data_IF_826247740874
#
_entry.id   IF_826247740874
#
_cell.length_a   1.000
_cell.length_b   1.000
_cell.length_c   1.000
_cell.angle_alpha   90.00
_cell.angle_beta   90.00
_cell.angle_gamma   90.00
#
_symmetry.space_group_name_H-M   'P 1'
#
loop_
_entity.id
_entity.type
_entity.pdbx_description
1 polymer ?
#
# COMPACT_ATOMS: atom_id res chain seq x y z
N UNK A 1 2.21 -9.40 -24.48
CA UNK A 1 2.32 -7.97 -24.60
C UNK A 1 1.67 -7.15 -24.19
N UNK A 2 2.27 -7.45 -22.70
CA UNK A 2 1.11 -5.92 -22.10
C UNK A 2 1.18 -4.55 -22.64
N UNK A 3 1.74 -4.44 -23.89
CA UNK A 3 1.29 -2.92 -24.17
C UNK A 3 0.25 -2.02 -24.70
N UNK A 4 -0.66 -3.08 -24.81
CA UNK A 4 -2.04 -2.73 -25.16
C UNK A 4 -3.05 -3.30 -24.17
N UNK A 5 -3.43 -2.82 -23.01
CA UNK A 5 -4.05 -2.61 -22.10
C UNK A 5 -4.93 -1.29 -21.33
N UNK A 6 -5.95 -1.57 -21.17
CA UNK A 6 -6.93 -0.37 -21.12
C UNK A 6 -7.70 -1.16 -19.71
N UNK A 7 -7.27 0.28 -18.85
CA UNK A 7 -7.94 0.08 -17.70
C UNK A 7 -9.05 1.20 -18.15
N UNK A 8 -10.58 0.61 -17.84
CA UNK A 8 -11.91 1.55 -17.79
C UNK A 8 -12.18 1.50 -16.18
N UNK A 9 -12.39 2.20 -15.57
CA UNK A 9 -13.00 2.63 -14.86
C UNK A 9 -14.25 3.19 -15.14
N UNK A 10 -15.95 3.00 -14.25
CA UNK A 10 -16.79 3.49 -14.40
C UNK A 10 -17.70 3.38 -13.19
N UNK A 11 -18.58 4.23 -13.00
CA UNK A 11 -19.55 4.44 -11.36
C UNK A 11 -20.64 4.49 -12.02
N UNK A 12 -20.78 3.67 -13.18
CA UNK A 12 -22.14 3.49 -13.69
C UNK A 12 -22.90 2.39 -12.95
N UNK A 13 -23.78 2.48 -12.37
CA UNK A 13 -24.98 1.80 -11.34
C UNK A 13 -24.66 0.77 -10.87
N UNK A 14 -23.42 1.38 -10.12
CA UNK A 14 -22.27 1.04 -9.06
C UNK A 14 -23.36 0.46 -8.09
N UNK A 15 -23.80 0.98 -7.50
CA UNK A 15 -25.02 0.64 -6.65
C UNK A 15 -26.39 -0.04 -6.93
N UNK A 16 -26.54 -0.35 -8.11
CA UNK A 16 -27.41 -1.19 -8.57
C UNK A 16 -27.32 -2.77 -8.60
N UNK A 17 -28.03 -3.43 -7.35
CA UNK A 17 -27.35 -4.49 -7.29
C UNK A 17 -28.61 -6.01 -8.39
N UNK A 18 -29.08 -5.40 -9.28
CA UNK A 18 -29.61 -6.20 -9.80
C UNK A 18 -28.73 -7.38 -10.42
N UNK A 19 -29.53 -8.55 -10.77
CA UNK A 19 -28.70 -10.13 -11.65
C UNK A 19 -27.87 -9.57 -12.76
N UNK A 20 -28.71 -8.20 -13.46
CA UNK A 20 -28.63 -8.25 -15.04
C UNK A 20 -28.09 -6.95 -14.99
N UNK A 21 -27.40 -6.35 -14.15
CA UNK A 21 -26.66 -4.91 -14.03
C UNK A 21 -25.10 -5.38 -14.49
N UNK A 22 -24.74 -5.88 -14.16
CA UNK A 22 -23.09 -6.61 -15.39
C UNK A 22 -22.58 -6.96 -16.28
N UNK A 23 -24.42 -7.48 -16.71
CA UNK A 23 -24.31 -7.24 -18.10
C UNK A 23 -24.57 -6.45 -18.80
N UNK A 24 -25.64 -6.00 -18.79
CA UNK A 24 -25.81 -4.76 -18.74
C UNK A 24 -25.04 -3.60 -18.97
N UNK A 25 -24.12 -3.54 -18.09
CA UNK A 25 -22.76 -2.21 -18.25
C UNK A 25 -21.70 -3.17 -19.37
N UNK A 26 -21.63 -4.40 -19.27
CA UNK A 26 -20.59 -4.96 -20.12
C UNK A 26 -21.30 -4.94 -21.63
N UNK A 27 -22.43 -4.94 -21.88
CA UNK A 27 -22.94 -4.75 -23.02
C UNK A 27 -23.03 -3.25 -23.98
N UNK A 28 -23.01 -2.67 -22.77
CA UNK A 28 -22.83 -0.74 -23.19
C UNK A 28 -21.39 -0.55 -23.43
N UNK A 29 -20.11 -1.76 -22.37
CA UNK A 29 -18.81 -1.27 -22.78
C UNK A 29 -18.49 -1.63 -24.49
N UNK A 30 -18.95 -3.39 -24.37
CA UNK A 30 -18.84 -3.64 -25.91
C UNK A 30 -19.25 -2.65 -26.65
N UNK A 31 -20.80 -2.00 -26.85
CA UNK A 31 -20.87 -1.17 -27.99
C UNK A 31 -19.89 0.15 -27.55
N UNK A 32 -19.49 0.92 -26.94
CA UNK A 32 -18.98 1.90 -26.81
C UNK A 32 -16.94 1.60 -27.26
N UNK A 33 -16.49 0.60 -27.16
CA UNK A 33 -15.74 -0.18 -27.93
C UNK A 33 -15.20 -0.76 -29.29
N UNK A 34 -16.45 -0.67 -29.74
CA UNK A 34 -16.74 -1.39 -30.99
C UNK A 34 -16.41 -0.80 -32.06
N UNK A 35 -15.54 0.44 -31.85
CA UNK A 35 -14.60 0.69 -33.30
C UNK A 35 -13.63 0.47 -32.70
N UNK A 36 -13.20 0.31 -31.29
CA UNK A 36 -11.30 -0.50 -31.78
C UNK A 36 -11.56 -1.74 -31.57
N UNK A 37 -12.19 -2.19 -31.52
CA UNK A 37 -12.11 -3.97 -31.79
C UNK A 37 -12.26 -3.80 -33.21
N UNK A 38 -11.47 -5.12 -33.49
CA UNK A 38 -11.60 -5.79 -34.97
C UNK A 38 -12.63 -5.80 -35.73
N UNK A 39 -12.94 -5.64 -37.00
CA UNK A 39 -13.86 -5.94 -38.24
C UNK A 39 -14.88 -6.97 -37.54
N UNK A 40 -16.18 -7.39 -37.14
CA UNK A 40 -17.02 -8.57 -36.45
C UNK A 40 -16.49 -9.22 -35.49
N UNK A 41 -15.70 -8.88 -34.28
CA UNK A 41 -15.93 -9.63 -32.98
C UNK A 41 -17.04 -9.22 -32.59
N UNK A 42 -17.39 -10.77 -32.35
CA UNK A 42 -18.88 -10.78 -31.41
C UNK A 42 -18.55 -10.60 -30.11
N UNK A 43 -19.75 -10.66 -28.96
CA UNK A 43 -19.72 -10.35 -27.70
C UNK A 43 -18.67 -11.15 -26.72
N UNK A 44 -19.01 -12.53 -27.46
CA UNK A 44 -18.53 -13.90 -26.92
C UNK A 44 -17.17 -14.00 -26.95
N UNK A 45 -16.65 -13.35 -27.87
CA UNK A 45 -15.34 -13.57 -28.00
C UNK A 45 -14.29 -11.80 -27.65
N UNK A 46 -15.25 -11.14 -27.12
CA UNK A 46 -15.05 -9.46 -26.58
C UNK A 46 -14.87 -10.41 -24.66
N UNK A 47 -15.88 -10.98 -24.27
CA UNK A 47 -15.66 -11.44 -23.21
C UNK A 47 -14.49 -12.76 -23.34
N UNK A 48 -14.24 -13.51 -23.78
CA UNK A 48 -13.42 -14.99 -23.49
C UNK A 48 -11.88 -14.25 -23.92
N UNK A 49 -11.46 -13.66 -24.56
CA UNK A 49 -10.62 -13.23 -25.93
C UNK A 49 -9.95 -11.62 -25.23
N UNK A 50 -10.65 -10.58 -24.95
CA UNK A 50 -10.22 -9.03 -25.01
C UNK A 50 -10.20 -8.42 -23.33
N UNK A 51 -11.36 -9.22 -22.79
CA UNK A 51 -11.70 -9.17 -21.27
C UNK A 51 -11.02 -9.74 -20.50
N UNK A 52 -10.23 -9.70 -19.53
CA UNK A 52 -8.60 -9.77 -18.94
C UNK A 52 -9.29 -10.08 -17.52
N UNK A 53 -9.99 -8.97 -16.93
CA UNK A 53 -10.20 -9.06 -15.57
C UNK A 53 -11.42 -7.90 -15.25
N UNK A 54 -12.69 -8.37 -14.17
CA UNK A 54 -13.18 -7.68 -14.25
C UNK A 54 -13.51 -7.21 -12.24
N UNK A 55 -13.79 -6.31 -12.06
CA UNK A 55 -13.54 -6.12 -10.47
C UNK A 55 -15.02 -4.63 -10.41
N UNK A 56 -15.65 -5.39 -9.65
CA UNK A 56 -16.75 -4.54 -8.70
C UNK A 56 -16.69 -3.90 -7.27
N UNK A 57 -16.16 -2.88 -7.45
CA UNK A 57 -15.98 -2.60 -6.09
C UNK A 57 -16.96 -1.26 -5.54
N UNK A 58 -17.83 -1.59 -4.61
CA UNK A 58 -19.28 -1.31 -4.14
C UNK A 58 -18.33 0.25 -3.34
N UNK A 59 -19.17 1.42 -2.99
CA UNK A 59 -18.35 2.73 -2.19
C UNK A 59 -18.44 2.27 -1.09
N UNK A 60 -19.67 1.78 -0.23
CA UNK A 60 -19.51 1.23 1.01
C UNK A 60 -18.77 0.16 1.36
N UNK A 61 -18.35 -0.76 0.90
CA UNK A 61 -17.35 -1.44 1.08
C UNK A 61 -15.86 -0.78 1.14
N UNK A 62 -15.52 0.15 0.02
CA UNK A 62 -14.60 1.01 0.02
C UNK A 62 -14.27 1.55 1.18
N UNK A 63 -15.67 2.93 1.60
CA UNK A 63 -15.20 3.21 2.74
C UNK A 63 -14.85 2.77 3.86
N UNK A 64 -15.76 1.59 4.31
CA UNK A 64 -15.68 1.11 5.69
C UNK A 64 -14.07 0.09 4.96
N UNK A 65 -13.81 -0.12 4.08
CA UNK A 65 -12.18 -0.84 4.18
C UNK A 65 -11.33 0.13 4.65
N UNK A 66 -11.51 1.55 4.17
CA UNK A 66 -10.53 2.95 4.42
C UNK A 66 -10.76 3.45 5.96
N UNK A 67 -12.34 3.27 6.44
CA UNK A 67 -11.80 3.18 8.04
C UNK A 67 -11.69 2.37 8.85
N UNK A 68 -11.62 1.17 8.49
CA UNK A 68 -11.22 0.10 8.94
C UNK A 68 -9.31 0.07 8.85
N UNK A 69 -8.82 0.33 7.70
CA UNK A 69 -7.26 0.88 7.68
C UNK A 69 -6.76 1.40 8.64
N UNK A 70 -7.72 2.27 8.55
CA UNK A 70 -6.91 4.05 9.10
C UNK A 70 -6.81 3.45 11.01
N UNK A 71 -7.99 2.87 11.22
CA UNK A 71 -8.20 2.46 13.32
C UNK A 71 -7.32 1.48 13.04
N UNK A 72 -6.98 0.60 12.00
CA UNK A 72 -6.00 -0.34 12.15
C UNK A 72 -4.34 -0.02 12.06
N UNK A 73 -4.13 1.07 11.36
CA UNK A 73 -3.09 1.56 11.37
C UNK A 73 -2.79 2.50 12.59
N UNK A 74 -3.63 2.99 13.46
CA UNK A 74 -3.55 3.57 14.54
C UNK A 74 -3.42 3.13 15.77
N UNK A 75 -4.35 1.69 15.79
CA UNK A 75 -3.70 0.96 16.25
C UNK A 75 -2.24 -0.29 16.77
N UNK A 76 -2.26 -0.20 15.69
CA UNK A 76 -0.56 -0.60 15.49
C UNK A 76 0.77 0.41 15.54
N UNK A 77 0.53 1.34 15.69
CA UNK A 77 1.55 2.52 15.89
C UNK A 77 1.38 2.70 17.27
N UNK A 78 0.05 2.69 17.95
CA UNK A 78 0.02 2.68 19.41
C UNK A 78 0.73 1.21 19.90
N UNK A 79 0.38 0.24 19.58
CA UNK A 79 1.11 -1.06 19.89
C UNK A 79 2.51 -0.93 19.77
N UNK A 80 2.90 -0.43 18.45
CA UNK A 80 4.55 -0.31 18.30
C UNK A 80 5.14 0.50 19.14
N UNK A 81 4.19 1.56 19.57
CA UNK A 81 4.59 2.54 20.64
C UNK A 81 4.77 2.50 21.78
N UNK A 82 4.03 1.55 22.52
CA UNK A 82 3.97 0.93 23.77
C UNK A 82 5.04 -0.30 23.95
N UNK A 83 5.09 -1.33 22.99
CA UNK A 83 6.25 -2.33 22.65
C UNK A 83 7.32 -1.23 22.72
N UNK A 84 7.97 -1.03 22.27
CA UNK A 84 9.34 0.08 22.21
C UNK A 84 9.03 0.44 23.31
N UNK A 85 8.47 1.20 24.19
CA UNK A 85 8.71 1.90 25.04
C UNK A 85 8.84 0.88 26.47
N UNK A 86 7.90 -0.13 26.55
CA UNK A 86 8.66 -1.62 27.76
C UNK A 86 9.51 -1.56 27.13
N UNK A 87 10.12 -2.09 25.85
CA UNK A 87 11.12 -2.82 26.05
C UNK A 87 12.75 -2.01 25.91
N UNK A 88 12.41 -0.56 26.13
CA UNK A 88 14.17 -0.18 26.54
C UNK A 88 13.02 0.98 27.64
N UNK A 89 12.25 1.35 27.89
CA UNK A 89 12.56 1.50 29.28
C UNK A 89 12.55 3.33 28.86
N UNK A 90 12.76 3.95 28.01
CA UNK A 90 12.84 5.05 27.32
C UNK A 90 11.78 5.53 26.14
N UNK A 91 11.22 6.40 26.68
CA UNK A 91 9.95 7.36 25.50
C UNK A 91 10.72 7.94 24.38
N UNK A 92 12.15 8.11 24.15
CA UNK A 92 13.15 8.61 22.96
C UNK A 92 12.79 7.38 21.96
N UNK A 93 13.46 6.59 22.31
CA UNK A 93 13.34 5.40 21.28
C UNK A 93 11.70 5.10 20.66
N UNK A 94 10.74 5.39 21.91
CA UNK A 94 9.48 5.18 20.85
C UNK A 94 9.05 6.25 20.04
N UNK A 95 9.68 7.61 20.28
CA UNK A 95 9.39 8.97 19.26
C UNK A 95 10.81 8.48 17.74
N UNK A 96 11.47 8.12 18.40
CA UNK A 96 12.45 7.65 16.80
C UNK A 96 11.87 6.49 16.23
N UNK A 97 11.45 5.96 16.86
CA UNK A 97 10.55 4.84 16.08
C UNK A 97 9.45 5.40 15.20
N UNK A 98 8.55 5.78 15.87
CA UNK A 98 7.05 6.44 14.99
C UNK A 98 7.81 7.22 14.07
N UNK A 99 8.81 8.49 14.01
CA UNK A 99 9.39 9.81 13.59
C UNK A 99 9.85 8.34 11.88
N UNK A 100 10.30 7.42 12.34
CA UNK A 100 11.37 6.46 11.43
C UNK A 100 9.55 6.25 10.63
N UNK A 101 9.13 5.15 10.86
CA UNK A 101 8.17 4.63 10.29
C UNK A 101 7.04 5.55 9.54
N UNK A 102 7.03 7.17 10.03
CA UNK A 102 6.40 7.75 9.09
C UNK A 102 7.28 8.42 7.81
N UNK A 103 8.30 8.52 8.64
CA UNK A 103 9.43 8.75 7.04
C UNK A 103 9.63 7.77 5.77
N UNK A 104 9.46 6.64 6.28
CA UNK A 104 9.48 5.23 5.53
C UNK A 104 8.44 5.32 4.68
N UNK A 105 6.96 5.51 5.13
CA UNK A 105 5.67 5.46 4.64
C UNK A 105 5.71 7.02 3.87
N UNK A 106 6.12 8.00 4.00
CA UNK A 106 6.21 9.08 3.33
C UNK A 106 6.90 8.94 1.39
N UNK A 107 8.36 8.27 2.36
CA UNK A 107 9.41 7.77 0.83
C UNK A 107 8.89 6.85 -0.21
N UNK A 108 8.73 6.06 0.88
CA UNK A 108 7.40 4.90 -0.56
C UNK A 108 6.53 5.26 -1.24
N UNK A 109 5.34 6.13 -0.98
CA UNK A 109 4.27 6.92 -1.26
C UNK A 109 5.10 8.48 -2.42
N UNK A 110 6.44 8.56 -2.09
CA UNK A 110 6.44 9.84 -2.72
C UNK A 110 6.97 8.88 -4.17
N UNK A 111 7.87 7.94 -3.91
CA UNK A 111 8.67 7.34 -4.88
C UNK A 111 7.32 6.27 -5.91
N UNK A 112 6.59 5.79 -5.37
CA UNK A 112 5.35 5.15 -5.58
C UNK A 112 4.80 6.52 -6.84
N UNK A 113 4.51 7.22 -6.40
CA UNK A 113 3.32 8.46 -6.77
C UNK A 113 4.63 9.07 -8.34
N UNK A 114 6.40 9.02 -7.98
CA UNK A 114 6.58 9.61 -9.00
C UNK A 114 7.01 8.67 -10.16
N UNK A 115 6.98 7.47 -9.64
CA UNK A 115 6.90 6.54 -10.88
C UNK A 115 5.76 6.03 -11.31
N UNK A 116 4.43 6.60 -10.84
CA UNK A 116 3.22 6.51 -11.60
C UNK A 116 3.20 6.44 -13.16
N UNK A 117 4.31 7.43 -13.11
CA UNK A 117 3.97 8.41 -14.29
C UNK A 117 5.30 8.13 -15.03
N UNK A 118 5.88 7.56 -15.04
CA UNK A 118 7.31 7.08 -15.55
C UNK A 118 7.27 5.64 -16.07
N UNK A 119 6.24 4.49 -15.11
CA UNK A 119 6.40 3.66 -15.70
C UNK A 119 5.11 2.97 -16.54
N UNK A 120 5.43 2.05 -17.93
CA UNK A 120 4.71 1.79 -18.37
C UNK A 120 3.86 0.98 -17.97
N UNK A 121 3.36 0.41 -17.26
CA UNK A 121 2.09 -0.65 -16.36
C UNK A 121 1.24 0.67 -15.64
N UNK A 122 0.23 0.01 -15.83
CA UNK A 122 -0.77 1.15 -13.87
C UNK A 122 -0.05 0.49 -12.66
N UNK A 123 0.43 1.81 -11.78
CA UNK A 123 0.27 1.97 -10.60
C UNK A 123 -0.24 2.65 -9.82
N UNK A 124 -1.66 1.75 -9.12
CA UNK A 124 -2.22 1.63 -8.47
C UNK A 124 -2.16 1.66 -6.88
N UNK A 125 -2.71 2.50 -6.21
CA UNK A 125 -2.58 2.08 -5.20
C UNK A 125 -4.08 0.67 -4.48
N UNK A 126 -3.34 0.04 -4.56
CA UNK A 126 -4.06 -1.73 -4.47
C UNK A 126 -3.91 -2.09 -3.52
N UNK A 127 -4.26 -3.39 -3.33
CA UNK A 127 -4.10 -4.44 -2.27
C UNK A 127 -2.23 -5.18 -1.99
N UNK A 128 -1.83 -4.93 -3.51
CA UNK A 128 -0.28 -5.53 -3.80
C UNK A 128 0.43 -3.99 -2.98
N UNK A 129 0.02 -3.10 -3.49
CA UNK A 129 0.58 -1.47 -2.84
C UNK A 129 0.88 -1.70 -1.41
N UNK A 130 -0.20 -2.34 -0.53
CA UNK A 130 -0.54 -2.13 1.19
C UNK A 130 0.56 -2.76 1.06
N UNK A 131 0.72 -4.64 1.03
CA UNK A 131 1.43 -5.94 1.23
C UNK A 131 3.41 -5.06 0.68
N UNK A 132 3.37 -4.50 -0.20
CA UNK A 132 4.67 -3.63 -0.32
C UNK A 132 4.90 -2.47 1.03
N UNK A 133 4.04 -1.66 1.08
CA UNK A 133 3.96 -0.92 2.75
C UNK A 133 4.38 -1.54 3.81
N UNK A 134 3.85 -2.58 3.90
CA UNK A 134 3.16 -3.77 5.23
C UNK A 134 5.28 -4.62 5.37
N UNK A 135 5.41 -4.44 4.16
CA UNK A 135 7.06 -5.37 4.13
C UNK A 135 8.31 -4.07 4.56
N UNK A 136 8.02 -3.09 3.89
CA UNK A 136 8.96 -1.91 3.66
C UNK A 136 9.04 -1.69 5.81
N UNK A 137 7.73 -1.40 6.30
CA UNK A 137 6.98 -0.89 7.63
C UNK A 137 8.43 -2.29 8.33
N UNK A 138 7.91 -3.57 8.15
CA UNK A 138 8.17 -4.57 8.93
C UNK A 138 9.97 -4.54 9.00
N UNK A 139 10.16 -4.51 7.66
CA UNK A 139 11.93 -4.05 7.91
C UNK A 139 12.70 -3.53 8.34
N UNK A 140 12.04 -1.75 8.13
CA UNK A 140 13.02 -0.81 8.53
C UNK A 140 12.38 -0.61 10.02
N UNK A 141 11.11 -1.58 10.65
CA UNK A 141 11.25 -1.22 12.53
C UNK A 141 11.87 -2.49 13.18
N UNK A 142 12.15 -3.80 11.90
CA UNK A 142 13.14 -4.49 12.67
C UNK A 142 14.90 -3.96 13.22
N UNK A 143 14.80 -3.53 11.39
CA UNK A 143 16.57 -2.36 11.62
C UNK A 143 16.85 -1.22 12.92
N UNK A 144 15.42 -1.04 12.88
CA UNK A 144 15.43 -0.23 14.17
C UNK A 144 15.72 -0.59 15.43
N UNK A 145 15.18 -1.58 15.46
CA UNK A 145 15.20 -2.37 16.96
C UNK A 145 16.23 -3.06 17.42
N UNK A 146 16.98 -3.38 15.76
CA UNK A 146 18.30 -4.01 16.26
C UNK A 146 19.54 -2.52 16.85
N UNK A 147 19.28 -1.76 16.28
CA UNK A 147 20.19 -0.35 15.78
C UNK A 147 19.91 -0.41 17.65
N UNK A 148 19.05 0.23 18.06
CA UNK A 148 18.56 0.44 19.71
C UNK A 148 18.72 -0.13 20.62
N UNK A 149 19.19 -1.82 19.93
CA UNK A 149 19.36 -2.74 21.16
C UNK A 149 20.68 -2.32 21.29
N UNK A 150 21.36 -2.21 20.26
CA UNK A 150 22.59 -2.17 20.21
C UNK A 150 23.37 -0.84 20.58
N UNK A 151 22.94 0.13 20.57
CA UNK A 151 22.95 1.46 20.86
C UNK A 151 22.73 1.30 22.65
N UNK A 152 22.00 0.63 23.01
CA UNK A 152 21.61 0.33 24.81
C UNK A 152 22.41 -0.42 25.40
N UNK A 153 23.03 -1.88 24.68
CA UNK A 153 24.41 -2.38 25.05
C UNK A 153 25.32 -1.76 25.07
N UNK A 154 25.84 -0.91 23.77
CA UNK A 154 27.14 -0.14 24.20
C UNK A 154 27.02 0.72 25.19
N UNK A 155 26.19 1.35 24.83
CA UNK A 155 26.02 2.48 26.46
C UNK A 155 26.45 1.80 27.69
N UNK A 156 26.06 0.68 28.32
CA UNK A 156 25.91 -0.18 29.67
C UNK A 156 27.78 -0.32 29.40
N UNK A 157 28.21 -1.04 28.41
CA UNK A 157 29.43 -1.00 28.15
C UNK A 157 30.65 0.21 28.75
N UNK A 158 30.30 0.95 27.90
CA UNK A 158 31.21 2.04 27.62
C UNK A 158 30.71 3.14 28.55
N UNK A 159 30.41 3.23 30.08
CA UNK A 159 30.85 4.19 30.53
C UNK A 159 31.26 5.41 30.90
N UNK A 160 31.30 6.58 30.83
CA UNK A 160 31.83 7.51 30.72
C UNK A 160 31.94 8.32 29.52
N UNK A 161 31.58 7.41 28.44
CA UNK A 161 31.95 7.79 27.00
C UNK A 161 30.59 8.77 26.28
N UNK A 162 31.26 9.97 25.56
CA UNK A 162 29.84 10.69 25.04
C UNK A 162 28.23 10.01 24.06
N UNK A 163 27.41 10.54 24.23
CA UNK A 163 26.06 9.29 23.53
C UNK A 163 26.41 9.27 22.18
N UNK A 164 27.20 10.28 21.51
CA UNK A 164 27.25 10.61 20.13
C UNK A 164 28.14 9.55 19.49
N UNK A 165 29.42 9.45 20.46
CA UNK A 165 30.53 8.66 19.99
C UNK A 165 29.89 6.91 20.01
N UNK A 166 28.91 6.62 21.27
CA UNK A 166 27.92 5.31 21.21
C UNK A 166 27.06 5.27 20.01
N UNK A 167 26.72 5.93 19.97
CA UNK A 167 25.43 6.25 18.51
C UNK A 167 26.43 5.76 17.46
N UNK A 168 27.46 6.66 16.87
CA UNK A 168 28.31 6.46 16.43
C UNK A 168 28.90 4.67 15.63
N UNK A 169 29.09 4.20 17.12
CA UNK A 169 29.76 3.08 17.24
C UNK A 169 28.59 1.99 17.11
N UNK A 170 27.29 2.15 17.40
CA UNK A 170 26.50 1.14 16.97
C UNK A 170 25.73 0.94 15.48
N UNK A 171 25.68 1.85 14.46
CA UNK A 171 25.57 2.42 13.50
C UNK A 171 26.01 1.65 12.30
#
# INVERSE_FOLDING_TARGET
DTKNQINITTSYKIKDQGNNVDQEVESLLFKGLAKQLPAGTTYKEFDEQYKQQQQKVLPSISDDLKAGATKATLFALIAICLYIFIRFRDWRYSLGTIFSLLHDVFVTLIVFSFLREVVPFPLEIDQHFIAAILTVIGFSMNDTVIVYDRIREDSHLMKGVDNATIINKAI
#
